data_IF_602682562798
#
_entry.id   IF_602682562798
#
_cell.length_a   1.000
_cell.length_b   1.000
_cell.length_c   1.000
_cell.angle_alpha   90.00
_cell.angle_beta   90.00
_cell.angle_gamma   90.00
#
_symmetry.space_group_name_H-M   'P 1'
#
loop_
_entity.id
_entity.type
_entity.pdbx_description
1 polymer ?
#
# COMPACT_ATOMS: atom_id res chain seq x y z
N UNK A 1 -19.89 -1.71 15.83
CA UNK A 1 -20.89 -1.76 14.76
C UNK A 1 -20.57 -2.19 13.63
N UNK A 2 -21.56 -2.66 12.82
CA UNK A 2 -21.05 -2.74 11.44
C UNK A 2 -21.63 -1.60 10.65
N UNK A 3 -21.07 -1.25 9.21
CA UNK A 3 -21.66 -0.24 8.31
C UNK A 3 -20.97 -1.10 6.40
N UNK A 4 -22.08 -0.99 6.02
CA UNK A 4 -21.54 -0.99 4.31
C UNK A 4 -21.74 -0.31 3.89
N UNK A 5 -20.17 -0.22 3.11
CA UNK A 5 -19.53 0.79 1.94
C UNK A 5 -18.75 0.19 0.61
N UNK A 6 -19.51 0.50 -0.23
CA UNK A 6 -18.53 0.15 -1.43
C UNK A 6 -17.99 1.49 -2.23
N UNK A 7 -16.55 1.02 -1.96
CA UNK A 7 -15.11 2.11 -2.30
C UNK A 7 -14.08 1.18 -2.50
N UNK A 8 -13.45 1.93 -3.35
CA UNK A 8 -12.03 0.76 -3.59
C UNK A 8 -11.45 1.23 -2.19
N UNK A 9 -10.58 0.02 -2.19
CA UNK A 9 -9.87 0.12 -1.12
C UNK A 9 -8.63 1.13 -1.27
N UNK A 10 -7.94 1.64 -0.06
CA UNK A 10 -7.04 2.48 0.07
C UNK A 10 -7.20 4.01 -0.47
N UNK A 11 -8.45 4.31 -1.13
CA UNK A 11 -8.72 5.29 -1.78
C UNK A 11 -9.01 6.40 -1.16
N UNK A 12 -8.68 7.88 -1.37
CA UNK A 12 -9.17 8.74 -0.78
C UNK A 12 -11.00 9.29 0.01
N UNK A 13 -11.90 8.35 -0.71
CA UNK A 13 -12.89 8.03 -0.26
C UNK A 13 -13.48 6.96 0.80
N UNK A 14 -12.47 6.16 0.59
CA UNK A 14 -12.41 4.84 2.14
C UNK A 14 -11.78 5.91 3.44
N UNK A 15 -10.38 6.56 3.27
CA UNK A 15 -9.77 7.15 4.27
C UNK A 15 -10.79 8.54 4.86
N UNK A 16 -11.51 8.79 3.67
CA UNK A 16 -12.67 10.22 4.86
C UNK A 16 -13.61 9.36 5.36
N UNK A 17 -14.14 7.79 5.01
CA UNK A 17 -14.46 7.47 5.73
C UNK A 17 -14.37 6.73 7.08
N UNK A 18 -12.64 6.61 6.90
CA UNK A 18 -12.50 5.33 8.53
C UNK A 18 -12.14 6.58 9.40
N UNK A 19 -11.53 8.42 8.88
CA UNK A 19 -11.10 9.31 9.07
C UNK A 19 -12.51 9.66 9.87
N UNK A 20 -13.76 9.86 9.14
CA UNK A 20 -15.02 10.45 9.85
C UNK A 20 -15.68 9.37 11.22
N UNK A 21 -15.07 8.09 11.50
CA UNK A 21 -15.60 6.93 11.90
C UNK A 21 -14.66 7.17 13.12
N UNK A 22 -13.28 7.56 13.06
CA UNK A 22 -12.34 8.20 14.05
C UNK A 22 -12.69 8.93 15.09
N UNK A 23 -13.03 10.29 13.82
CA UNK A 23 -13.56 11.58 14.84
C UNK A 23 -14.91 10.84 15.78
N UNK A 24 -15.81 10.09 15.49
CA UNK A 24 -16.92 9.53 16.32
C UNK A 24 -16.65 8.74 17.58
N UNK A 25 -15.28 8.59 17.41
CA UNK A 25 -14.17 7.59 18.57
C UNK A 25 -14.57 5.82 18.01
N UNK A 26 -14.87 5.23 16.93
CA UNK A 26 -14.38 4.28 16.01
C UNK A 26 -13.23 3.93 15.48
N UNK A 27 -12.65 2.62 16.06
CA UNK A 27 -11.24 2.37 15.11
C UNK A 27 -12.29 0.68 14.13
N UNK A 28 -11.28 0.19 13.02
CA UNK A 28 -11.80 -0.63 12.16
C UNK A 28 -11.02 -1.62 13.29
N UNK A 29 -11.75 -3.15 13.06
CA UNK A 29 -11.74 -4.50 12.82
C UNK A 29 -11.41 -5.25 12.58
N UNK A 30 -12.01 -5.17 11.34
CA UNK A 30 -12.44 -5.70 10.02
C UNK A 30 -13.25 -5.31 9.04
N UNK A 31 -12.99 -5.94 7.45
CA UNK A 31 -13.41 -5.90 6.07
C UNK A 31 -13.97 -6.73 5.67
N UNK A 32 -15.17 -7.34 5.44
CA UNK A 32 -15.89 -8.55 4.82
C UNK A 32 -16.54 -7.59 3.74
N UNK A 33 -15.66 -8.31 2.48
CA UNK A 33 -17.23 -7.88 1.15
C UNK A 33 -18.15 -6.40 1.32
N UNK A 34 -17.23 -5.60 1.95
CA UNK A 34 -17.51 -3.97 2.07
C UNK A 34 -18.36 -3.79 2.95
N UNK A 35 -18.62 -4.83 4.25
CA UNK A 35 -19.12 -4.28 5.81
C UNK A 35 -17.92 -4.13 5.99
N UNK A 36 -17.44 -3.10 7.23
CA UNK A 36 -16.53 -2.74 7.69
C UNK A 36 -17.20 -2.80 9.34
N UNK A 37 -16.73 -4.01 10.34
CA UNK A 37 -16.63 -3.70 11.60
C UNK A 37 -15.58 -2.84 12.40
N UNK A 38 -16.59 -2.10 13.29
CA UNK A 38 -15.76 -0.83 14.19
C UNK A 38 -15.97 -1.61 15.50
N UNK A 39 -15.20 -1.46 16.41
CA UNK A 39 -15.27 -1.52 17.73
C UNK A 39 -15.28 0.77 18.37
N UNK A 40 -16.27 0.96 19.27
CA UNK A 40 -16.13 1.91 20.15
C UNK A 40 -14.83 2.12 21.24
N UNK A 41 -13.92 3.31 21.16
CA UNK A 41 -13.20 3.51 21.88
C UNK A 41 -12.63 5.26 21.77
N UNK A 42 -12.96 6.08 22.52
CA UNK A 42 -13.33 7.39 22.53
C UNK A 42 -11.56 7.64 21.85
N UNK A 43 -10.37 6.67 22.60
CA UNK A 43 -8.69 7.23 22.79
C UNK A 43 -8.50 7.31 21.32
N UNK A 44 -9.32 6.71 20.58
CA UNK A 44 -8.56 6.87 19.01
C UNK A 44 -8.88 8.04 18.30
N UNK A 45 -9.19 8.95 18.81
CA UNK A 45 -9.84 10.22 18.28
C UNK A 45 -8.40 11.06 18.12
N UNK A 46 -7.67 10.82 19.06
CA UNK A 46 -6.44 10.90 19.48
C UNK A 46 -5.29 10.46 18.41
N UNK A 47 -5.44 9.14 17.99
CA UNK A 47 -4.44 8.45 16.75
C UNK A 47 -4.31 9.08 15.53
N UNK A 48 -3.26 8.38 14.90
CA UNK A 48 -3.06 8.79 13.41
C UNK A 48 -4.07 7.64 12.84
N UNK A 49 -4.68 7.78 11.35
CA UNK A 49 -5.02 6.46 10.74
C UNK A 49 -4.11 6.71 9.83
N UNK A 50 -3.36 5.20 9.17
CA UNK A 50 -2.82 5.09 7.80
C UNK A 50 -3.23 4.05 7.30
N UNK A 51 -2.86 4.02 6.11
CA UNK A 51 -3.23 3.14 5.24
C UNK A 51 -1.95 2.45 4.37
N UNK A 52 -1.50 1.24 4.63
CA UNK A 52 -0.74 0.57 4.18
C UNK A 52 -0.78 -0.55 2.95
N UNK A 53 -0.11 -0.59 1.73
CA UNK A 53 -0.24 -1.77 1.09
C UNK A 53 0.95 -2.47 1.08
N UNK A 54 0.75 -3.97 1.26
CA UNK A 54 2.01 -4.78 1.08
C UNK A 54 1.25 -6.00 0.54
N UNK A 55 2.56 -6.85 -0.19
CA UNK A 55 2.16 -8.56 -0.03
C UNK A 55 1.75 -9.31 0.71
N UNK A 56 0.81 -10.24 0.47
CA UNK A 56 -0.14 -10.92 1.65
C UNK A 56 1.22 -11.80 2.63
N UNK A 57 2.21 -12.36 1.46
CA UNK A 57 3.39 -13.17 1.73
C UNK A 57 4.47 -12.28 3.00
N UNK A 58 3.89 -11.10 3.01
CA UNK A 58 4.75 -10.11 4.51
C UNK A 58 3.94 -10.37 5.56
N UNK A 59 2.77 -10.61 5.63
CA UNK A 59 1.63 -10.66 6.70
C UNK A 59 1.98 -11.96 7.71
N UNK A 60 2.60 -11.24 8.76
CA UNK A 60 2.71 -12.53 10.36
C UNK A 60 1.40 -12.64 10.87
N UNK A 61 1.05 -13.69 11.11
CA UNK A 61 0.14 -14.21 12.03
C UNK A 61 -0.17 -14.07 13.06
N UNK A 62 0.77 -12.99 13.35
CA UNK A 62 0.53 -12.41 14.81
C UNK A 62 -0.34 -11.33 14.81
N UNK A 63 -1.58 -11.12 16.11
CA UNK A 63 -2.78 -10.38 16.19
C UNK A 63 -2.28 -10.19 17.24
N UNK A 64 -1.51 -10.05 17.82
CA UNK A 64 -1.37 -10.05 19.65
C UNK A 64 -0.87 -8.45 19.52
N UNK A 65 -1.01 -7.30 19.63
CA UNK A 65 -0.54 -5.90 19.79
C UNK A 65 -0.06 -6.17 21.39
N UNK A 66 1.39 -6.20 21.85
CA UNK A 66 2.09 -5.70 23.08
C UNK A 66 1.17 -3.89 23.29
N UNK A 67 1.64 -4.11 24.57
CA UNK A 67 1.20 -2.88 25.20
C UNK A 67 1.86 -1.60 25.22
N UNK A 68 3.25 -2.31 24.84
CA UNK A 68 4.35 -1.29 24.28
C UNK A 68 4.18 -0.67 22.59
N UNK A 69 3.44 -1.29 21.85
CA UNK A 69 3.17 -1.25 20.90
C UNK A 69 2.89 0.68 20.33
N UNK A 70 3.53 0.99 19.63
CA UNK A 70 3.41 2.30 18.95
C UNK A 70 1.79 2.60 18.45
N UNK A 71 1.47 0.81 18.16
CA UNK A 71 -0.08 1.15 17.43
C UNK A 71 -1.08 1.11 18.42
N UNK A 72 -2.04 2.28 17.93
CA UNK A 72 -3.34 1.89 19.09
C UNK A 72 -4.18 0.31 18.71
N UNK A 73 -4.29 0.30 17.52
CA UNK A 73 -4.76 -1.08 16.31
C UNK A 73 -4.49 -0.99 15.13
N UNK A 74 -4.63 -2.80 14.95
CA UNK A 74 -4.21 -2.67 13.46
C UNK A 74 -4.93 -3.87 13.26
N UNK A 75 -5.19 -3.29 11.47
CA UNK A 75 -6.66 -4.32 10.84
C UNK A 75 -6.00 -4.41 9.14
N UNK A 76 -5.81 -5.73 9.36
CA UNK A 76 -5.72 -6.36 7.73
C UNK A 76 -6.82 -6.42 6.94
N UNK A 77 -6.56 -6.37 5.81
CA UNK A 77 -7.58 -6.92 4.73
C UNK A 77 -7.01 -7.42 3.51
N UNK A 78 -6.87 -8.75 3.04
CA UNK A 78 -6.69 -8.81 1.06
C UNK A 78 -7.47 -8.31 0.21
N UNK A 79 -6.87 -8.12 0.01
CA UNK A 79 -7.48 -7.27 -1.35
C UNK A 79 -7.89 -8.09 -2.50
N UNK A 80 -9.17 -8.19 -2.91
CA UNK A 80 -9.72 -9.48 -3.57
C UNK A 80 -9.07 -9.67 -4.89
N UNK A 81 -8.66 -10.52 -5.44
CA UNK A 81 -8.31 -10.82 -7.00
C UNK A 81 -6.79 -10.57 -7.14
N UNK A 82 -6.09 -10.62 -5.93
CA UNK A 82 -4.25 -10.31 -5.82
C UNK A 82 -3.84 -10.93 -4.78
N UNK A 83 -2.37 -10.72 -4.75
CA UNK A 83 -1.56 -11.26 -3.47
C UNK A 83 -0.95 -9.79 -2.79
N UNK A 84 -1.80 -9.30 -3.07
CA UNK A 84 -1.63 -8.11 -2.58
C UNK A 84 -2.64 -7.63 -1.08
N UNK A 85 -2.57 -7.25 0.11
CA UNK A 85 -3.25 -6.54 1.24
C UNK A 85 -3.21 -5.01 1.87
N UNK A 86 -3.80 -4.31 1.94
CA UNK A 86 -4.19 -3.20 2.74
C UNK A 86 -4.32 -3.41 4.26
N UNK A 87 -3.31 -2.74 5.41
CA UNK A 87 -3.06 -2.85 6.52
C UNK A 87 -3.41 -1.21 6.93
N UNK A 88 -4.56 -1.43 7.87
CA UNK A 88 -5.08 0.24 8.84
C UNK A 88 -4.32 0.10 9.95
N UNK A 89 -3.86 1.07 9.94
CA UNK A 89 -2.86 1.67 11.26
C UNK A 89 -3.39 2.86 12.08
N UNK A 90 -3.77 3.00 12.96
CA UNK A 90 -4.32 3.67 14.04
C UNK A 90 -2.62 4.02 14.92
N UNK A 91 -2.22 5.16 15.17
CA UNK A 91 -0.71 5.32 15.82
C UNK A 91 -1.02 6.27 17.06
N UNK A 92 -0.78 5.88 17.88
CA UNK A 92 -0.74 6.29 19.43
C UNK A 92 0.10 7.70 19.28
N UNK A 93 0.98 8.42 18.46
CA UNK A 93 1.86 9.99 18.48
C UNK A 93 1.40 10.23 17.38
N UNK A 94 0.90 11.31 16.99
CA UNK A 94 0.98 12.12 15.59
C UNK A 94 2.31 12.48 15.47
N UNK A 95 3.28 12.92 16.17
CA UNK A 95 4.11 13.79 15.79
C UNK A 95 5.31 12.90 15.43
N UNK A 96 5.28 11.27 15.19
CA UNK A 96 5.88 10.31 14.01
C UNK A 96 5.45 10.22 13.46
N UNK A 97 5.53 10.62 12.41
CA UNK A 97 4.85 10.07 11.49
C UNK A 97 5.07 8.84 10.46
N UNK A 98 5.20 7.67 11.15
CA UNK A 98 5.38 6.26 11.07
C UNK A 98 4.82 5.87 9.81
N UNK A 99 5.49 6.23 8.55
CA UNK A 99 5.23 5.61 7.14
C UNK A 99 4.17 6.60 6.30
N UNK A 100 4.70 7.49 5.01
CA UNK A 100 3.82 7.68 4.28
C UNK A 100 5.07 7.09 3.16
N UNK A 101 5.38 5.77 3.39
CA UNK A 101 6.87 4.93 2.60
C UNK A 101 6.41 5.26 0.89
N UNK A 102 7.37 5.17 0.21
CA UNK A 102 7.45 5.28 -1.15
C UNK A 102 6.90 4.14 -1.30
N UNK A 103 7.64 2.97 -0.78
CA UNK A 103 7.36 1.47 -0.71
C UNK A 103 5.63 0.91 -0.76
N UNK A 104 4.80 1.83 -0.10
CA UNK A 104 3.44 1.47 -0.18
C UNK A 104 3.10 1.91 -1.13
N UNK A 105 3.36 3.57 -1.83
CA UNK A 105 2.92 3.39 -3.26
C UNK A 105 2.89 2.62 -4.47
N UNK A 106 4.85 2.57 -4.30
CA UNK A 106 5.07 1.53 -5.37
C UNK A 106 3.98 0.14 -5.14
N UNK A 107 3.74 -0.52 -4.58
CA UNK A 107 2.60 -1.50 -4.14
C UNK A 107 1.68 -1.31 -4.23
N UNK A 108 0.70 -0.25 -4.47
CA UNK A 108 -0.52 0.15 -4.65
C UNK A 108 -0.06 0.42 -6.05
N UNK A 109 0.54 1.14 -7.05
CA UNK A 109 0.61 0.72 -8.60
C UNK A 109 0.69 0.01 -8.66
N UNK A 110 1.81 -1.23 -8.11
CA UNK A 110 2.14 -2.49 -8.80
C UNK A 110 -0.01 -3.60 -8.46
N UNK A 111 -0.48 -3.06 -7.73
CA UNK A 111 -1.93 -4.03 -7.26
C UNK A 111 -2.83 -3.09 -8.27
N UNK A 112 -2.72 -1.39 -8.68
CA UNK A 112 -3.39 -1.35 -9.51
C UNK A 112 -3.37 -1.93 -11.12
N UNK A 113 -2.20 -1.61 -11.28
CA UNK A 113 -1.98 -2.19 -12.83
C UNK A 113 -2.30 -3.79 -12.92
N UNK A 114 -2.08 -4.57 -11.68
CA UNK A 114 -2.40 -5.96 -11.58
C UNK A 114 -3.49 -6.36 -12.13
N UNK A 115 -4.76 -4.97 -11.29
CA UNK A 115 -6.37 -5.20 -11.66
C UNK A 115 -6.71 -4.74 -12.90
N UNK A 116 -5.89 -3.40 -13.33
CA UNK A 116 -6.79 -3.13 -14.73
C UNK A 116 -6.30 -3.96 -16.16
N UNK A 117 -5.15 -5.42 -15.66
CA UNK A 117 -5.13 -6.52 -16.67
C UNK A 117 -5.86 -7.20 -16.35
N UNK A 118 -6.05 -7.68 -15.49
CA UNK A 118 -7.47 -8.34 -15.05
C UNK A 118 -8.36 -7.91 -15.97
N UNK A 119 -9.11 -6.64 -15.88
CA UNK A 119 -10.27 -6.18 -16.12
C UNK A 119 -10.10 -6.25 -18.08
N UNK A 120 -9.02 -5.75 -17.90
CA UNK A 120 -8.60 -6.10 -19.92
C UNK A 120 -9.11 -7.46 -20.41
N UNK A 121 -9.09 -8.11 -19.44
CA UNK A 121 -8.48 -9.92 -19.67
C UNK A 121 -10.09 -10.20 -19.64
N UNK A 122 -10.70 -9.73 -18.80
CA UNK A 122 -12.15 -9.67 -18.44
C UNK A 122 -13.11 -9.29 -19.74
N UNK A 123 -12.31 -8.20 -20.06
CA UNK A 123 -13.04 -7.36 -21.41
C UNK A 123 -12.67 -8.09 -22.94
N UNK A 124 -11.64 -8.79 -22.88
CA UNK A 124 -11.43 -9.79 -24.16
C UNK A 124 -12.42 -10.70 -23.92
N UNK A 125 -12.48 -11.47 -23.04
CA UNK A 125 -13.32 -12.59 -22.96
C UNK A 125 -14.37 -12.47 -23.11
N UNK A 126 -15.11 -11.47 -22.68
CA UNK A 126 -16.80 -10.79 -22.33
C UNK A 126 -16.73 -10.68 -24.01
N UNK A 127 -15.89 -10.01 -24.74
CA UNK A 127 -16.63 -9.62 -26.37
C UNK A 127 -16.43 -10.91 -27.32
N UNK A 128 -15.08 -11.63 -27.04
CA UNK A 128 -15.71 -13.22 -27.73
C UNK A 128 -16.75 -14.05 -27.53
N UNK A 129 -16.82 -14.10 -25.98
CA UNK A 129 -17.82 -14.55 -26.27
C UNK A 129 -19.74 -14.21 -26.66
N UNK A 130 -19.35 -12.75 -27.05
CA UNK A 130 -20.78 -11.95 -27.24
C UNK A 130 -20.70 -11.91 -28.49
N UNK A 131 -19.48 -12.00 -29.38
CA UNK A 131 -19.12 -12.33 -30.61
C UNK A 131 -19.81 -13.46 -31.43
N UNK A 132 -19.31 -14.00 -30.44
CA UNK A 132 -19.80 -16.35 -30.62
C UNK A 132 -21.07 -16.15 -30.60
N UNK A 133 -21.79 -15.35 -29.66
CA UNK A 133 -23.06 -15.48 -29.51
C UNK A 133 -24.26 -14.78 -30.80
N UNK A 134 -23.45 -13.69 -31.16
CA UNK A 134 -23.99 -13.16 -31.67
C UNK A 134 -24.38 -14.07 -33.22
N UNK A 135 -23.09 -14.27 -33.33
CA UNK A 135 -22.71 -15.28 -34.70
C UNK A 135 -24.02 -16.76 -34.37
N UNK A 136 -24.02 -17.04 -33.75
CA UNK A 136 -24.77 -18.11 -33.27
C UNK A 136 -26.09 -17.68 -33.82
N UNK A 137 -26.64 -16.63 -33.02
CA UNK A 137 -28.00 -16.38 -33.07
C UNK A 137 -28.16 -16.21 -34.75
N UNK A 138 -27.45 -15.18 -35.56
CA UNK A 138 -27.94 -14.87 -36.88
C UNK A 138 -27.84 -16.06 -37.64
N UNK A 139 -26.75 -16.91 -37.36
CA UNK A 139 -26.85 -18.37 -38.29
C UNK A 139 -28.41 -19.23 -38.11
N UNK A 140 -28.73 -19.30 -36.69
CA UNK A 140 -30.31 -19.95 -36.41
C UNK A 140 -31.38 -18.55 -36.94
N UNK A 141 -31.11 -17.69 -38.00
CA UNK A 141 -32.51 -16.91 -38.40
C UNK A 141 -33.28 -16.21 -37.67
N UNK A 142 -32.90 -15.84 -36.29
CA UNK A 142 -33.44 -14.92 -35.27
C UNK A 142 -33.52 -13.95 -35.76
N UNK A 143 -35.00 -13.29 -35.72
CA UNK A 143 -34.96 -11.76 -35.94
C UNK A 143 -33.80 -10.53 -35.59
N UNK A 144 -33.23 -9.61 -36.15
CA UNK A 144 -32.19 -8.83 -36.26
C UNK A 144 -32.60 -8.09 -34.48
N UNK A 145 -33.72 -8.30 -34.47
CA UNK A 145 -34.00 -7.59 -32.88
C UNK A 145 -33.52 -8.45 -31.50
N UNK A 146 -33.74 -9.55 -31.80
CA UNK A 146 -33.13 -10.80 -31.14
C UNK A 146 -31.55 -11.01 -30.99
N UNK A 147 -31.15 -10.59 -32.01
CA UNK A 147 -29.94 -10.71 -32.58
C UNK A 147 -28.92 -9.87 -31.77
N UNK A 148 -29.48 -9.05 -32.04
CA UNK A 148 -29.22 -7.50 -31.52
C UNK A 148 -28.48 -7.66 -30.08
N UNK A 149 -29.18 -8.26 -28.79
CA UNK A 149 -29.63 -8.38 -27.69
C UNK A 149 -27.82 -8.46 -27.20
N UNK A 150 -26.79 -9.36 -27.14
CA UNK A 150 -25.57 -10.38 -26.80
C UNK A 150 -24.69 -8.08 -27.13
N UNK A 151 -25.02 -7.56 -28.37
CA UNK A 151 -24.06 -6.52 -28.80
C UNK A 151 -24.48 -5.12 -27.63
N UNK A 152 -25.91 -5.40 -27.14
CA UNK A 152 -26.10 -4.50 -25.92
C UNK A 152 -25.47 -4.28 -24.86
N UNK A 153 -25.76 -5.89 -24.40
CA UNK A 153 -25.26 -6.30 -23.21
C UNK A 153 -23.69 -5.72 -23.50
N UNK A 154 -22.58 -6.33 -24.29
CA UNK A 154 -21.53 -5.82 -24.59
C UNK A 154 -20.88 -4.18 -24.33
N UNK A 155 -21.96 -3.84 -24.89
CA UNK A 155 -21.60 -1.99 -24.72
C UNK A 155 -21.97 -1.39 -23.39
N UNK A 156 -22.72 -2.41 -22.72
CA UNK A 156 -23.10 -2.10 -20.98
C UNK A 156 -21.73 -2.43 -20.61
N UNK A 157 -21.49 -3.58 -20.56
CA UNK A 157 -20.37 -3.94 -20.13
C UNK A 157 -19.22 -2.97 -20.20
N UNK A 158 -19.27 -2.63 -21.55
CA UNK A 158 -17.58 -1.82 -22.02
C UNK A 158 -17.64 -0.55 -21.43
N UNK A 159 -19.21 -0.20 -21.20
CA UNK A 159 -19.21 1.59 -20.58
C UNK A 159 -18.73 0.80 -19.01
N UNK A 160 -19.19 0.12 -18.32
CA UNK A 160 -19.02 0.12 -16.57
C UNK A 160 -17.62 -0.43 -16.61
N UNK A 161 -16.49 -1.10 -17.24
CA UNK A 161 -15.70 -1.27 -17.41
C UNK A 161 -14.50 0.04 -17.80
N UNK A 162 -14.80 0.87 -18.72
CA UNK A 162 -14.19 1.89 -19.08
C UNK A 162 -14.34 2.79 -17.79
N UNK A 163 -15.82 3.45 -17.45
CA UNK A 163 -15.40 4.40 -15.99
C UNK A 163 -14.84 3.74 -15.16
N UNK A 164 -14.44 2.34 -14.78
CA UNK A 164 -13.32 1.90 -13.65
C UNK A 164 -11.91 1.99 -14.30
N UNK A 165 -11.70 1.53 -15.43
CA UNK A 165 -10.38 2.01 -15.85
C UNK A 165 -10.28 3.46 -15.41
N UNK A 166 -10.97 4.63 -16.12
CA UNK A 166 -10.75 5.61 -16.19
C UNK A 166 -10.84 6.33 -14.01
N UNK A 167 -11.32 5.60 -13.36
CA UNK A 167 -10.90 5.64 -11.96
C UNK A 167 -9.49 5.00 -11.43
N UNK A 168 -9.05 4.14 -12.45
CA UNK A 168 -7.82 3.84 -11.53
C UNK A 168 -6.85 4.44 -12.42
N UNK A 169 -6.82 4.60 -13.54
CA UNK A 169 -5.71 5.37 -14.56
C UNK A 169 -5.46 6.80 -14.11
N UNK A 170 -6.75 7.42 -13.09
CA UNK A 170 -7.01 8.66 -12.87
C UNK A 170 -6.18 8.55 -10.96
N UNK A 171 -6.73 7.48 -10.61
CA UNK A 171 -5.54 7.12 -9.25
C UNK A 171 -4.66 6.72 -8.94
N UNK A 172 -3.79 6.27 -10.52
CA UNK A 172 -2.30 5.99 -10.67
C UNK A 172 -1.58 6.85 -10.88
N UNK A 173 -2.16 8.43 -11.24
CA UNK A 173 -1.61 9.20 -12.07
C UNK A 173 -2.04 10.52 -10.88
N UNK A 174 -2.74 10.23 -9.88
CA UNK A 174 -2.56 11.35 -8.90
C UNK A 174 -1.72 10.20 -7.67
N UNK A 175 -1.87 9.07 -7.55
CA UNK A 175 -0.76 8.72 -6.03
C UNK A 175 0.49 8.01 -6.16
N UNK A 176 0.28 7.56 -7.54
CA UNK A 176 1.95 6.75 -8.09
C UNK A 176 2.91 7.59 -8.35
N UNK A 177 4.05 8.01 -7.81
CA UNK A 177 5.62 8.59 -8.48
C UNK A 177 5.39 8.57 -9.44
N UNK A 178 5.66 10.08 -10.73
CA UNK A 178 5.97 9.92 -11.55
C UNK A 178 7.41 9.28 -11.72
N UNK A 179 7.98 8.86 -12.45
CA UNK A 179 9.64 8.57 -12.38
C UNK A 179 10.49 9.71 -12.18
N UNK A 180 10.01 10.99 -12.08
CA UNK A 180 10.94 12.06 -11.75
C UNK A 180 10.40 12.18 -10.07
N UNK A 181 9.81 11.90 -9.32
CA UNK A 181 9.68 11.82 -7.81
C UNK A 181 9.60 11.31 -7.23
N UNK A 182 11.35 11.63 -6.65
CA UNK A 182 11.77 11.42 -5.55
C UNK A 182 13.01 9.79 -5.38
N UNK A 183 13.97 9.77 -5.65
CA UNK A 183 14.62 8.54 -5.64
C UNK A 183 15.12 8.52 -3.74
N UNK A 184 13.93 8.30 -2.98
CA UNK A 184 14.86 7.83 -1.63
C UNK A 184 15.92 6.83 -1.67
N UNK A 185 16.76 6.87 -1.24
CA UNK A 185 18.03 5.96 -1.15
C UNK A 185 17.65 5.04 0.23
N UNK A 186 17.65 4.07 0.26
CA UNK A 186 17.40 2.97 1.33
C UNK A 186 19.02 2.45 1.77
N UNK A 187 19.53 3.20 2.61
CA UNK A 187 20.20 2.28 3.33
C UNK A 187 20.39 1.49 4.20
N UNK A 188 20.92 0.78 4.65
CA UNK A 188 21.20 -0.07 5.77
C UNK A 188 22.34 0.04 6.92
N UNK A 189 22.11 1.06 7.92
CA UNK A 189 22.52 1.88 9.04
C UNK A 189 22.87 0.57 10.07
N UNK A 190 23.96 -0.05 10.29
CA UNK A 190 24.11 -0.52 12.02
C UNK A 190 24.87 -0.12 13.21
N UNK A 191 24.37 -0.05 13.70
CA UNK A 191 25.09 0.81 15.03
C UNK A 191 25.68 -0.49 15.94
N UNK A 192 26.77 -0.16 16.42
CA UNK A 192 26.84 -0.64 17.75
C UNK A 192 27.17 0.06 18.77
N UNK A 193 26.45 -0.21 19.72
CA UNK A 193 26.15 0.79 21.04
C UNK A 193 26.42 -1.11 22.29
N UNK A 194 27.15 0.13 23.50
CA UNK A 194 27.87 -0.87 25.00
C UNK A 194 26.66 -0.80 25.93
N UNK A 195 25.44 0.72 25.78
CA UNK A 195 24.65 0.62 26.79
C UNK A 195 23.36 0.18 26.14
N UNK A 196 22.85 -0.67 25.41
CA UNK A 196 22.01 -0.89 24.81
C UNK A 196 21.42 -0.26 23.44
N UNK A 197 19.71 -0.17 23.43
CA UNK A 197 19.26 0.42 22.11
C UNK A 197 20.10 1.72 22.15
N UNK A 198 20.64 2.53 20.99
CA UNK A 198 20.82 3.60 20.78
C UNK A 198 19.33 4.34 19.92
N UNK A 199 19.65 5.62 21.03
CA UNK A 199 18.49 6.70 20.51
C UNK A 199 18.85 7.25 19.27
N UNK A 200 18.19 7.14 18.39
CA UNK A 200 18.03 7.55 17.07
C UNK A 200 16.90 9.21 16.88
N UNK A 201 16.48 9.19 17.98
CA UNK A 201 15.65 10.81 17.81
C UNK A 201 16.60 12.13 17.61
N UNK A 202 17.67 12.37 17.66
CA UNK A 202 18.88 13.01 17.13
C UNK A 202 19.30 13.19 15.73
N UNK A 203 18.83 11.50 15.26
CA UNK A 203 19.07 11.43 13.72
C UNK A 203 17.84 11.09 12.59
N UNK A 204 16.44 11.53 13.11
CA UNK A 204 15.76 11.74 12.74
C UNK A 204 15.56 12.94 11.49
N UNK A 205 16.53 13.88 11.38
CA UNK A 205 16.62 14.85 10.28
C UNK A 205 17.70 14.18 9.32
N UNK A 206 18.31 13.38 9.36
CA UNK A 206 18.62 12.15 7.78
C UNK A 206 17.57 11.78 7.32
N UNK A 207 16.47 11.47 7.70
CA UNK A 207 15.34 10.88 7.13
C UNK A 207 14.61 10.21 8.00
N UNK A 208 13.59 8.65 7.97
CA UNK A 208 13.33 7.96 8.19
C UNK A 208 13.96 6.68 8.58
N UNK A 209 13.79 6.55 9.52
CA UNK A 209 14.52 5.21 10.25
C UNK A 209 14.08 4.29 10.61
N UNK A 210 14.12 2.79 10.47
CA UNK A 210 13.34 1.95 10.84
C UNK A 210 14.49 0.27 11.38
N UNK A 211 13.76 0.38 12.66
CA UNK A 211 14.45 -0.67 13.25
C UNK A 211 14.29 -2.45 12.47
N UNK A 212 15.09 -3.11 12.25
CA UNK A 212 15.66 -4.25 11.91
C UNK A 212 15.71 -5.31 13.00
N UNK A 213 16.54 -5.42 13.25
CA UNK A 213 17.10 -6.41 14.59
C UNK A 213 18.48 -6.00 15.05
N UNK A 214 18.51 -6.58 16.51
CA UNK A 214 19.59 -7.04 17.03
C UNK A 214 20.27 -7.91 16.56
N UNK A 215 21.68 -8.24 16.69
CA UNK A 215 22.51 -9.44 16.35
C UNK A 215 23.79 -8.89 16.36
N UNK A 216 24.58 -9.91 17.72
CA UNK A 216 25.57 -9.56 18.22
C UNK A 216 26.16 -8.26 18.92
N UNK A 217 24.84 -7.34 19.77
CA UNK A 217 25.49 -5.82 20.37
C UNK A 217 25.30 -4.60 19.15
N UNK A 218 25.25 -5.35 18.06
CA UNK A 218 24.70 -4.65 16.94
C UNK A 218 23.24 -4.51 16.93
N UNK A 219 22.75 -2.79 16.47
CA UNK A 219 21.36 -2.70 16.05
C UNK A 219 21.52 -2.48 14.47
N UNK A 220 20.45 -2.96 14.00
CA UNK A 220 20.61 -2.77 12.33
C UNK A 220 19.67 -2.15 12.38
N UNK A 221 19.12 -1.13 11.39
CA UNK A 221 18.01 -0.01 10.93
C UNK A 221 18.27 0.11 9.29
N UNK A 222 17.09 0.50 9.21
CA UNK A 222 17.04 0.89 7.31
C UNK A 222 16.70 2.20 7.50
N UNK A 223 17.89 3.12 6.72
CA UNK A 223 17.58 4.55 6.55
C UNK A 223 17.05 5.08 5.49
N UNK A 224 16.28 5.59 5.38
CA UNK A 224 15.33 6.30 4.21
C UNK A 224 15.94 7.48 4.05
N UNK A 225 16.76 7.68 3.29
CA UNK A 225 17.05 9.24 3.00
C UNK A 225 17.32 9.78 1.67
N UNK A 226 16.88 11.11 1.25
CA UNK A 226 17.25 12.28 0.37
C UNK A 226 18.51 12.65 0.36
N UNK A 227 19.23 11.97 1.36
CA UNK A 227 20.80 12.49 1.21
C UNK A 227 21.50 11.82 1.03
N UNK A 228 22.93 11.77 0.03
CA UNK A 228 23.31 11.05 -0.47
C UNK A 228 24.04 10.15 0.22
N UNK A 229 25.27 8.95 0.26
CA UNK A 229 25.69 8.53 1.61
C UNK A 229 27.05 8.62 1.70
N UNK A 230 27.64 10.02 0.99
CA UNK A 230 28.83 10.37 1.72
C UNK A 230 28.44 11.21 2.44
N UNK A 231 27.21 12.43 2.26
CA UNK A 231 26.46 13.13 3.50
C UNK A 231 26.12 12.21 4.33
N UNK A 232 25.49 11.21 4.43
CA UNK A 232 24.85 10.81 6.13
C UNK A 232 26.02 10.25 6.90
N UNK A 233 27.22 9.52 5.56
CA UNK A 233 28.33 9.11 6.50
C UNK A 233 28.71 9.93 7.24
N UNK A 234 29.09 11.68 6.49
CA UNK A 234 30.14 12.91 7.41
C UNK A 234 28.67 13.04 8.64
N UNK A 235 27.64 13.41 8.07
CA UNK A 235 26.49 13.99 9.11
C UNK A 235 26.20 12.90 10.52
N UNK A 236 26.38 11.82 10.28
CA UNK A 236 26.62 10.38 11.41
C UNK A 236 27.44 10.62 12.73
N UNK A 237 28.53 11.76 12.74
CA UNK A 237 29.39 12.04 13.62
C UNK A 237 29.25 11.23 15.20
N UNK A 238 29.94 9.59 14.72
CA UNK A 238 29.68 8.82 15.23
C UNK A 238 31.23 8.36 15.18
N UNK A 239 31.91 8.14 16.02
CA UNK A 239 33.33 6.93 15.28
C UNK A 239 33.09 6.21 14.26
N UNK A 240 33.85 6.09 13.27
CA UNK A 240 33.28 4.99 12.00
C UNK A 240 33.44 3.58 12.25
N UNK A 241 34.20 3.20 13.74
CA UNK A 241 34.01 1.90 14.00
C UNK A 241 33.41 1.27 14.42
N UNK A 242 31.70 1.98 14.56
CA UNK A 242 30.65 1.70 15.41
C UNK A 242 29.37 1.91 14.12
N UNK A 243 29.66 2.86 12.86
CA UNK A 243 28.35 2.96 12.21
C UNK A 243 28.58 2.43 11.10
N UNK A 244 27.68 1.86 10.25
CA UNK A 244 28.35 0.84 8.94
C UNK A 244 26.86 1.39 7.86
N UNK A 245 27.41 1.60 7.40
CA UNK A 245 25.90 2.39 5.60
C UNK A 245 26.44 1.81 4.81
N UNK A 246 25.95 0.46 4.32
CA UNK A 246 24.97 -0.43 3.18
C UNK A 246 23.84 0.21 2.34
N UNK A 247 24.36 0.85 1.16
CA UNK A 247 23.69 1.11 -0.02
C UNK A 247 22.60 -0.60 -0.52
N UNK A 248 21.64 -0.27 -0.77
CA UNK A 248 21.14 -1.22 -1.59
C UNK A 248 22.02 -1.85 -2.65
N UNK A 249 22.31 -1.03 -3.18
CA UNK A 249 23.15 -1.19 -4.58
C UNK A 249 24.68 -1.44 -4.13
N UNK A 250 25.17 -1.18 -2.76
CA UNK A 250 26.48 -1.64 -2.14
C UNK A 250 26.33 -3.44 -1.89
N UNK A 251 25.10 -4.05 -1.98
CA UNK A 251 25.22 -5.42 -2.05
C UNK A 251 25.22 -5.76 -3.18
N UNK A 252 24.87 -5.74 -4.16
CA UNK A 252 24.94 -5.93 -5.79
C UNK A 252 25.28 -4.73 -6.50
N UNK A 253 26.87 -4.81 -6.92
CA UNK A 253 27.18 -4.00 -7.84
C UNK A 253 26.31 -4.25 -9.51
N UNK A 254 25.75 -3.32 -9.88
CA UNK A 254 24.84 -3.01 -11.32
C UNK A 254 25.97 -1.61 -11.91
N UNK A 255 26.86 -2.47 -13.03
CA UNK A 255 26.68 -1.32 -13.69
C UNK A 255 26.39 -0.69 -14.47
N UNK A 256 26.11 0.15 -13.96
CA UNK A 256 25.26 1.37 -14.88
C UNK A 256 26.21 1.86 -15.90
N UNK A 257 26.53 1.27 -17.38
CA UNK A 257 27.13 2.23 -18.10
C UNK A 257 26.25 3.50 -18.15
N UNK A 258 26.58 5.06 -18.22
CA UNK A 258 26.25 5.72 -18.52
C UNK A 258 25.94 6.36 -20.30
#
# INVERSE_FOLDING_TARGET
>A
MKKFKLVFKGSLSEKKFLEQKKAEGYYLTGVINGVYTFKHNPKVKDTQLQTHFIETKHLKNEHNIKDTSPFFAITTKKLDLSRYAIVYTYLKDKDNPIYNSTDTRMTENLYLKHLQNIFLGITMAIMFICLGLWMYLIQQSYKNSIAAVPLKFMLLILLGLFILTFIINYRIKTTCPTQVDEIYLSYSVSIQSMDGKPDIQPLQHLGAWRFVTEKNGKYYYNLYSKQPKEVLINTLNIQPDHIFVYSQWDLFPVYMHF
#
